data_IF_195252802060
#
_entry.id   IF_195252802060
#
_cell.length_a   1.000
_cell.length_b   1.000
_cell.length_c   1.000
_cell.angle_alpha   90.00
_cell.angle_beta   90.00
_cell.angle_gamma   90.00
#
_symmetry.space_group_name_H-M   'P 1'
#
loop_
_entity.id
_entity.type
_entity.pdbx_description
1 polymer ?
#
# COMPACT_ATOMS: atom_id res chain seq x y z
N UNK A 1 21.57 4.48 22.11
CA UNK A 1 22.73 4.59 21.18
C UNK A 1 21.55 3.69 20.00
N UNK A 2 21.94 4.37 18.74
CA UNK A 2 20.90 4.11 17.84
C UNK A 2 21.41 2.39 17.34
N UNK A 3 20.32 2.02 17.59
CA UNK A 3 20.62 0.43 16.84
C UNK A 3 20.30 -0.07 15.24
N UNK A 4 21.35 -0.11 14.72
CA UNK A 4 21.36 -0.52 13.10
C UNK A 4 21.41 -2.23 12.84
N UNK A 5 21.36 -2.45 11.53
CA UNK A 5 21.38 -3.46 10.78
C UNK A 5 22.43 -3.47 10.12
N UNK A 6 22.88 -4.55 9.91
CA UNK A 6 24.17 -4.71 9.04
C UNK A 6 23.71 -5.85 7.73
N UNK A 7 23.97 -5.50 6.42
CA UNK A 7 23.94 -6.71 5.24
C UNK A 7 25.23 -7.29 4.69
N UNK A 8 25.53 -8.30 4.89
CA UNK A 8 26.82 -9.24 4.22
C UNK A 8 26.46 -10.13 3.28
N UNK A 9 27.44 -9.91 1.71
CA UNK A 9 26.89 -10.88 1.31
C UNK A 9 27.86 -11.19 0.37
N UNK A 10 28.23 -12.75 0.58
CA UNK A 10 29.00 -13.39 -0.33
C UNK A 10 28.69 -13.89 -1.87
N UNK A 11 29.21 -14.37 -2.84
CA UNK A 11 28.71 -15.09 -4.62
C UNK A 11 28.94 -16.45 -4.10
N UNK A 12 29.78 -16.99 -3.49
CA UNK A 12 30.29 -18.34 -3.49
C UNK A 12 30.75 -18.80 -2.02
N UNK A 13 30.33 -20.81 -2.27
CA UNK A 13 31.35 -20.95 -0.79
C UNK A 13 32.12 -20.80 -0.35
N UNK A 14 33.56 -20.72 -1.49
CA UNK A 14 34.97 -20.32 -1.05
C UNK A 14 35.15 -19.05 -0.89
N UNK A 15 34.16 -18.13 -1.03
CA UNK A 15 34.13 -16.92 0.17
C UNK A 15 33.95 -16.79 1.48
N UNK A 16 33.29 -17.91 1.73
CA UNK A 16 32.69 -18.25 3.55
C UNK A 16 33.83 -18.26 4.19
N UNK A 17 34.96 -19.65 3.85
CA UNK A 17 36.10 -19.83 4.71
C UNK A 17 37.00 -18.72 4.81
N UNK A 18 36.75 -17.42 3.56
CA UNK A 18 38.00 -16.46 3.43
C UNK A 18 37.26 -15.15 4.49
N UNK A 19 38.20 -13.87 4.84
CA UNK A 19 37.69 -13.42 5.72
C UNK A 19 36.46 -12.53 5.13
N UNK A 20 35.38 -13.16 4.11
CA UNK A 20 34.38 -12.16 3.41
C UNK A 20 33.35 -11.84 4.21
N UNK A 21 32.22 -12.52 4.98
CA UNK A 21 31.93 -11.98 6.43
C UNK A 21 32.04 -11.15 7.12
N UNK A 22 33.17 -11.81 8.26
CA UNK A 22 33.93 -11.49 9.22
C UNK A 22 34.68 -9.75 8.37
N UNK A 23 35.05 -9.71 7.57
CA UNK A 23 35.70 -8.62 6.74
C UNK A 23 34.50 -7.31 6.81
N UNK A 24 33.67 -7.52 6.31
CA UNK A 24 32.44 -7.10 5.84
C UNK A 24 31.75 -6.25 7.49
N UNK A 25 31.77 -7.59 8.24
CA UNK A 25 31.21 -7.00 9.71
C UNK A 25 31.92 -5.84 10.34
N UNK A 26 33.05 -6.64 10.13
CA UNK A 26 34.26 -5.28 10.78
C UNK A 26 33.93 -4.08 10.10
N UNK A 27 33.82 -3.64 8.69
CA UNK A 27 33.78 -2.15 8.72
C UNK A 27 32.42 -1.92 8.66
N UNK A 28 31.43 -2.45 8.71
CA UNK A 28 30.50 -2.09 9.18
C UNK A 28 29.87 -1.80 10.33
N UNK A 29 30.62 -2.51 11.25
CA UNK A 29 30.73 -2.09 12.84
C UNK A 29 31.51 -0.59 13.18
N UNK A 30 32.67 -0.88 12.52
CA UNK A 30 33.52 0.66 12.87
C UNK A 30 32.76 1.71 11.85
N UNK A 31 32.14 1.76 10.98
CA UNK A 31 31.43 2.65 9.94
C UNK A 31 30.26 3.07 11.57
N UNK A 32 29.54 2.21 11.95
CA UNK A 32 28.26 2.36 12.59
C UNK A 32 28.86 3.20 14.30
N UNK A 33 30.31 2.36 14.49
CA UNK A 33 31.03 2.79 16.00
C UNK A 33 31.06 4.60 15.61
N UNK A 34 31.38 5.11 14.51
CA UNK A 34 31.91 6.13 14.19
C UNK A 34 30.94 7.28 14.17
N UNK A 35 29.64 6.65 13.91
CA UNK A 35 28.35 7.62 14.24
C UNK A 35 27.93 7.07 15.48
N UNK A 36 28.25 6.47 16.51
CA UNK A 36 27.35 6.19 17.90
C UNK A 36 26.50 5.68 17.81
N UNK A 37 26.48 4.69 17.06
CA UNK A 37 26.03 3.99 16.39
C UNK A 37 26.15 2.10 16.70
N UNK A 38 25.53 1.36 17.15
CA UNK A 38 25.31 -0.15 17.39
C UNK A 38 24.79 -1.39 16.39
N UNK A 39 25.53 -1.87 15.90
CA UNK A 39 25.10 -3.00 14.85
C UNK A 39 24.15 -3.96 16.05
N UNK A 40 23.15 -4.07 15.72
CA UNK A 40 21.94 -5.19 16.52
C UNK A 40 21.87 -6.62 15.91
N UNK A 41 22.54 -6.56 14.43
CA UNK A 41 22.35 -8.10 14.11
C UNK A 41 22.96 -7.50 12.84
N UNK A 42 24.05 -9.01 11.99
CA UNK A 42 24.58 -9.36 11.11
C UNK A 42 23.26 -9.79 10.21
N UNK A 43 22.81 -9.73 8.77
CA UNK A 43 22.57 -10.70 7.60
C UNK A 43 23.52 -10.83 6.77
N UNK A 44 23.78 -12.20 6.93
CA UNK A 44 24.84 -12.93 6.01
C UNK A 44 23.65 -14.40 4.94
N UNK A 45 24.05 -13.45 3.94
CA UNK A 45 23.68 -14.32 2.47
C UNK A 45 24.68 -14.03 1.46
N UNK A 46 24.81 -15.76 1.12
CA UNK A 46 25.22 -16.36 0.36
C UNK A 46 24.32 -16.65 -1.38
N UNK A 47 24.79 -15.52 -1.67
CA UNK A 47 23.82 -15.17 -3.14
C UNK A 47 24.42 -14.74 -3.99
N UNK A 48 24.43 -15.00 -5.63
CA UNK A 48 24.69 -14.30 -6.64
C UNK A 48 23.85 -12.44 -6.71
N UNK A 49 25.13 -11.44 -6.63
CA UNK A 49 24.58 -10.32 -7.02
C UNK A 49 23.48 -9.85 -8.08
N UNK A 50 22.87 -11.00 -9.55
CA UNK A 50 22.55 -10.92 -10.24
C UNK A 50 21.23 -11.60 -9.99
N UNK A 51 20.93 -12.12 -8.81
CA UNK A 51 19.71 -12.84 -8.72
C UNK A 51 18.34 -11.48 -8.39
N UNK A 52 17.12 -12.09 -8.53
CA UNK A 52 16.56 -10.68 -8.45
C UNK A 52 16.07 -10.37 -6.47
N UNK A 53 15.57 -9.33 -6.25
CA UNK A 53 15.87 -9.03 -5.00
C UNK A 53 15.25 -9.94 -3.84
N UNK A 54 13.90 -10.38 -4.86
CA UNK A 54 12.65 -11.29 -3.83
C UNK A 54 13.14 -12.51 -3.97
N UNK A 55 14.06 -13.27 -4.54
CA UNK A 55 14.76 -14.22 -4.80
C UNK A 55 15.68 -14.46 -3.46
N UNK A 56 15.92 -13.27 -2.61
CA UNK A 56 16.65 -13.45 -1.18
C UNK A 56 16.07 -13.48 -0.53
N UNK A 57 15.80 -14.97 0.52
CA UNK A 57 15.49 -14.84 1.61
C UNK A 57 15.84 -14.38 2.68
N UNK A 58 16.96 -13.76 3.07
CA UNK A 58 18.15 -13.17 4.23
C UNK A 58 17.23 -11.55 3.75
N UNK A 59 17.44 -10.91 2.21
CA UNK A 59 17.22 -10.12 2.10
C UNK A 59 15.65 -9.53 2.68
N UNK A 60 14.76 -10.30 2.28
CA UNK A 60 13.42 -10.24 2.38
C UNK A 60 13.51 -10.26 4.37
N UNK A 61 14.24 -10.90 4.91
CA UNK A 61 13.64 -11.18 6.37
C UNK A 61 14.03 -9.59 6.99
N UNK A 62 15.66 -9.04 6.73
CA UNK A 62 16.04 -7.85 6.94
C UNK A 62 15.30 -6.84 6.20
N UNK A 63 14.22 -6.76 5.06
CA UNK A 63 13.22 -5.99 4.82
C UNK A 63 11.95 -6.05 5.51
N UNK A 64 11.77 -7.12 6.23
CA UNK A 64 11.06 -7.41 7.19
C UNK A 64 10.54 -6.82 8.31
N UNK A 65 11.78 -7.02 9.16
CA UNK A 65 12.05 -6.34 10.19
C UNK A 65 12.07 -4.78 10.21
N UNK A 66 12.87 -4.32 9.34
CA UNK A 66 12.87 -2.76 8.89
C UNK A 66 11.25 -2.17 8.48
N UNK A 67 10.50 -3.14 8.55
CA UNK A 67 9.32 -2.73 8.39
C UNK A 67 7.95 -2.51 9.28
N UNK A 68 8.09 -2.96 10.42
CA UNK A 68 7.90 -2.70 11.61
C UNK A 68 8.58 -1.88 12.49
N UNK A 69 9.09 -0.68 12.09
CA UNK A 69 9.14 0.77 12.76
C UNK A 69 10.60 -0.02 13.86
N UNK A 70 10.92 -0.96 14.07
CA UNK A 70 12.17 -1.22 14.82
C UNK A 70 13.35 -0.94 14.47
N UNK A 71 13.70 -1.04 12.92
CA UNK A 71 15.51 -0.45 12.56
C UNK A 71 14.94 0.35 11.49
N UNK A 72 15.39 1.54 11.36
CA UNK A 72 15.80 2.71 10.57
C UNK A 72 16.66 2.73 9.51
N UNK A 73 17.64 1.58 10.04
CA UNK A 73 19.05 2.04 9.43
C UNK A 73 19.73 0.68 9.21
N UNK A 74 19.66 0.28 7.49
CA UNK A 74 20.91 -0.54 7.16
C UNK A 74 22.39 0.33 6.59
N UNK A 75 23.24 -0.63 7.03
CA UNK A 75 24.95 -0.54 6.56
C UNK A 75 25.49 -1.21 6.11
N UNK A 76 25.76 -1.26 4.39
CA UNK A 76 26.29 -2.49 4.21
C UNK A 76 27.75 -2.31 3.85
N UNK A 77 28.49 -2.91 3.44
CA UNK A 77 30.03 -2.42 3.36
C UNK A 77 30.49 -1.50 2.42
N UNK A 78 30.01 -1.85 1.05
CA UNK A 78 29.38 -1.87 -0.38
C UNK A 78 28.34 -1.25 -1.26
N UNK A 79 27.89 -1.10 -2.21
CA UNK A 79 26.98 -0.83 -2.63
C UNK A 79 26.86 -2.27 -3.38
N UNK A 80 28.00 -3.27 -4.13
CA UNK A 80 27.75 -3.93 -4.34
C UNK A 80 27.14 -5.04 -3.95
N UNK A 81 27.31 -5.04 -2.72
CA UNK A 81 26.93 -6.32 -1.67
C UNK A 81 25.67 -6.48 -1.92
N UNK A 82 24.71 -5.01 -1.90
CA UNK A 82 23.13 -5.04 -2.37
C UNK A 82 23.13 -6.03 -3.46
N UNK A 83 23.86 -5.32 -4.83
CA UNK A 83 23.41 -5.54 -6.18
C UNK A 83 24.82 -5.34 -6.70
N UNK A 84 25.11 -6.28 -7.87
CA UNK A 84 25.98 -6.14 -8.79
C UNK A 84 25.28 -5.14 -9.81
N UNK A 85 23.74 -5.31 -9.97
CA UNK A 85 23.43 -4.84 -11.46
C UNK A 85 22.48 -3.70 -10.49
N UNK A 86 22.51 -2.47 -11.08
CA UNK A 86 21.72 -1.36 -10.43
C UNK A 86 20.94 -1.27 -10.43
N UNK A 87 20.01 -2.24 -11.56
CA UNK A 87 18.35 -1.62 -11.62
C UNK A 87 18.14 -2.56 -10.36
N UNK A 88 18.43 -3.32 -9.89
CA UNK A 88 18.38 -4.38 -8.91
C UNK A 88 18.58 -3.89 -7.17
N UNK A 89 19.71 -2.45 -7.00
CA UNK A 89 19.92 -1.86 -6.20
C UNK A 89 18.95 -1.02 -5.85
N UNK A 90 18.64 -0.03 -7.74
CA UNK A 90 17.57 0.54 -7.21
C UNK A 90 15.89 0.04 -6.55
N UNK A 91 15.70 -0.87 -7.20
CA UNK A 91 15.01 -1.56 -6.87
C UNK A 91 14.75 -1.79 -5.59
N UNK A 92 16.02 -2.21 -4.22
CA UNK A 92 16.33 -2.26 -3.48
C UNK A 92 16.23 -0.87 -2.25
N UNK A 93 16.17 0.06 -2.94
CA UNK A 93 15.79 1.72 -2.38
C UNK A 93 14.95 1.89 -2.74
N UNK A 94 14.30 1.65 -3.38
CA UNK A 94 13.00 2.15 -3.42
C UNK A 94 11.97 1.33 -2.64
N UNK A 95 12.44 -0.07 -2.49
CA UNK A 95 11.42 -0.44 -0.98
C UNK A 95 11.64 0.07 0.40
N UNK A 96 13.52 0.26 0.28
CA UNK A 96 13.66 0.77 1.71
C UNK A 96 13.41 2.58 1.56
N UNK A 97 13.44 3.38 0.73
CA UNK A 97 12.30 4.61 0.79
C UNK A 97 10.78 4.36 1.28
N UNK A 98 10.13 3.55 0.64
CA UNK A 98 8.84 3.57 1.24
C UNK A 98 8.53 2.95 2.57
N UNK A 99 9.64 2.26 3.06
CA UNK A 99 9.50 2.00 4.52
C UNK A 99 10.01 3.17 5.53
N UNK A 100 10.90 3.91 5.00
CA UNK A 100 11.53 4.97 5.97
C UNK A 100 12.78 4.75 6.09
N UNK A 101 13.18 3.81 5.84
CA UNK A 101 14.86 3.26 5.92
C UNK A 101 16.06 3.71 4.88
N UNK A 102 17.12 4.34 5.64
CA UNK A 102 18.32 4.78 5.11
C UNK A 102 19.00 3.56 4.95
N UNK A 103 20.17 3.52 3.81
CA UNK A 103 21.39 2.72 3.62
C UNK A 103 22.35 3.45 3.24
N UNK A 104 23.61 2.95 4.36
CA UNK A 104 24.85 3.33 4.02
C UNK A 104 25.69 2.52 3.71
N UNK A 105 26.44 3.11 2.72
CA UNK A 105 27.78 2.43 2.44
C UNK A 105 28.82 2.63 3.97
N UNK A 106 29.53 1.51 4.18
CA UNK A 106 30.67 1.77 5.02
C UNK A 106 32.15 2.24 4.37
N UNK A 107 32.02 2.09 3.20
CA UNK A 107 33.53 2.69 2.52
C UNK A 107 33.60 3.90 1.96
N UNK A 108 32.37 4.62 1.86
CA UNK A 108 32.02 5.73 1.20
C UNK A 108 31.58 6.48 2.43
N UNK A 109 30.82 6.24 2.95
CA UNK A 109 30.05 7.15 4.30
C UNK A 109 29.01 7.37 3.76
N UNK A 110 28.36 7.18 2.80
CA UNK A 110 27.03 7.57 1.80
C UNK A 110 25.76 7.28 2.01
N UNK A 111 24.95 8.05 1.88
CA UNK A 111 23.48 7.60 2.35
C UNK A 111 23.17 7.43 0.77
N UNK A 112 23.15 6.14 0.77
CA UNK A 112 22.57 5.52 -0.86
C UNK A 112 21.36 5.56 -0.84
N UNK A 113 19.77 5.73 -0.16
CA UNK A 113 18.82 5.69 -0.51
C UNK A 113 18.46 7.34 -1.38
N UNK A 114 18.68 8.35 -0.48
CA UNK A 114 18.42 9.62 -1.39
C UNK A 114 19.87 10.23 -2.33
N UNK A 115 21.08 9.28 -2.56
CA UNK A 115 21.69 9.76 -3.06
C UNK A 115 21.39 10.47 -4.00
N UNK A 116 21.87 11.56 -4.85
CA UNK A 116 21.20 12.54 -5.73
C UNK A 116 22.33 12.74 -6.79
N UNK A 117 23.75 12.04 -6.38
CA UNK A 117 25.08 12.77 -7.57
C UNK A 117 25.26 12.26 -8.75
N UNK A 118 24.43 10.60 -9.02
CA UNK A 118 24.98 10.32 -10.10
C UNK A 118 23.50 10.28 -11.18
N UNK A 119 23.76 10.85 -12.62
CA UNK A 119 23.08 10.83 -13.38
C UNK A 119 22.14 9.63 -13.71
N UNK A 120 23.16 8.65 -14.07
CA UNK A 120 22.51 6.86 -14.76
C UNK A 120 21.60 6.53 -13.33
N UNK A 121 21.45 6.84 -12.19
CA UNK A 121 21.30 5.96 -10.96
C UNK A 121 19.32 7.06 -11.29
N UNK A 122 19.83 8.17 -11.43
CA UNK A 122 18.71 9.08 -11.54
C UNK A 122 17.36 8.99 -13.01
N UNK A 123 18.47 8.22 -13.97
CA UNK A 123 17.43 8.02 -15.58
C UNK A 123 17.02 7.09 -14.62
N UNK A 124 17.32 5.77 -14.05
CA UNK A 124 16.91 4.69 -14.13
C UNK A 124 15.95 4.48 -12.82
N UNK A 125 15.54 5.44 -11.63
CA UNK A 125 15.02 6.20 -10.44
C UNK A 125 13.68 6.24 -11.89
N UNK A 126 13.70 7.43 -13.09
CA UNK A 126 12.84 7.97 -13.90
C UNK A 126 12.36 6.54 -14.27
N UNK A 127 13.07 6.05 -15.19
CA UNK A 127 12.56 5.20 -15.91
C UNK A 127 11.46 3.70 -15.32
N UNK A 128 12.00 3.36 -14.17
CA UNK A 128 11.19 2.82 -13.39
C UNK A 128 10.11 2.84 -12.26
N UNK A 129 9.77 4.24 -12.23
CA UNK A 129 8.59 5.04 -12.06
C UNK A 129 7.74 5.42 -13.26
N UNK A 130 8.22 5.51 -14.10
CA UNK A 130 7.22 5.42 -15.24
C UNK A 130 6.70 4.16 -15.66
N UNK A 131 7.67 3.17 -15.42
CA UNK A 131 6.72 1.67 -15.74
C UNK A 131 5.81 1.53 -14.53
N UNK A 132 6.05 1.68 -13.48
CA UNK A 132 5.31 1.69 -12.26
C UNK A 132 3.97 2.44 -12.57
N UNK A 133 3.79 3.74 -13.29
CA UNK A 133 2.52 4.21 -13.24
C UNK A 133 1.66 3.58 -14.90
N UNK A 134 2.77 2.95 -15.56
CA UNK A 134 2.40 2.61 -17.07
C UNK A 134 1.61 1.24 -16.70
N UNK A 135 2.18 0.38 -15.85
CA UNK A 135 1.73 -0.62 -15.29
C UNK A 135 0.27 -0.41 -14.53
N UNK A 136 0.44 0.49 -13.57
CA UNK A 136 -0.92 0.97 -12.71
C UNK A 136 -1.95 1.40 -13.91
N UNK A 137 -1.66 1.91 -14.92
CA UNK A 137 -2.54 2.23 -15.96
C UNK A 137 -3.34 1.26 -16.94
N UNK A 138 -2.30 0.43 -16.87
CA UNK A 138 -3.00 -0.87 -17.46
C UNK A 138 -3.90 -1.98 -16.84
N UNK A 139 -3.71 -1.75 -15.31
CA UNK A 139 -4.39 -2.49 -14.54
C UNK A 139 -5.62 -1.73 -14.10
N UNK A 140 -5.75 -0.37 -13.93
CA UNK A 140 -6.98 0.32 -14.10
C UNK A 140 -7.82 -0.09 -15.60
N UNK A 141 -7.46 0.04 -16.64
CA UNK A 141 -7.90 -0.07 -18.22
C UNK A 141 -8.61 -1.64 -18.03
N UNK A 142 -7.68 -2.78 -17.55
CA UNK A 142 -7.87 -3.97 -17.36
C UNK A 142 -9.33 -3.92 -16.26
N UNK A 143 -9.52 -3.62 -15.33
CA UNK A 143 -10.52 -3.44 -14.77
C UNK A 143 -11.44 -2.79 -14.96
N UNK A 144 -11.73 -1.61 -15.68
CA UNK A 144 -12.71 -0.99 -16.61
C UNK A 144 -13.37 -1.72 -17.34
N UNK A 145 -12.37 -2.10 -18.34
CA UNK A 145 -12.94 -3.24 -19.62
C UNK A 145 -13.54 -4.31 -18.72
N UNK A 146 -13.41 -5.14 -17.60
CA UNK A 146 -14.24 -5.75 -17.00
C UNK A 146 -15.40 -5.82 -16.30
N UNK A 147 -15.82 -4.35 -15.63
CA UNK A 147 -16.84 -3.43 -14.94
C UNK A 147 -17.64 -3.33 -16.36
N UNK A 148 -16.85 -2.86 -17.41
CA UNK A 148 -17.93 -2.57 -18.45
C UNK A 148 -18.73 -4.34 -19.23
N UNK A 149 -17.99 -5.16 -19.51
CA UNK A 149 -18.56 -6.37 -19.51
C UNK A 149 -19.60 -6.71 -18.60
N UNK A 150 -19.05 -6.69 -17.55
CA UNK A 150 -20.53 -7.17 -16.27
C UNK A 150 -21.49 -6.67 -16.42
N UNK A 151 -21.36 -5.17 -16.90
CA UNK A 151 -22.63 -4.11 -16.78
C UNK A 151 -23.42 -4.76 -18.19
N UNK A 152 -22.53 -5.41 -19.00
CA UNK A 152 -23.65 -5.46 -20.68
C UNK A 152 -23.84 -6.84 -20.19
N UNK A 153 -23.41 -7.74 -19.65
CA UNK A 153 -23.93 -9.10 -19.09
C UNK A 153 -25.23 -8.81 -17.89
N UNK A 154 -25.10 -8.29 -17.08
CA UNK A 154 -26.06 -8.39 -16.04
C UNK A 154 -26.85 -7.24 -15.97
N UNK A 155 -27.05 -6.08 -16.91
CA UNK A 155 -27.62 -4.76 -16.95
C UNK A 155 -27.17 -3.96 -15.57
N UNK A 156 -26.29 -4.45 -14.63
CA UNK A 156 -26.05 -3.96 -13.09
C UNK A 156 -24.66 -3.14 -13.41
N UNK A 157 -24.40 -2.05 -12.77
CA UNK A 157 -23.20 -1.50 -12.37
C UNK A 157 -22.30 -2.35 -11.70
N UNK A 158 -21.39 -2.63 -11.71
CA UNK A 158 -20.56 -3.93 -11.26
C UNK A 158 -19.30 -2.91 -10.53
N UNK A 159 -19.11 -2.92 -9.62
CA UNK A 159 -18.07 -2.25 -8.41
C UNK A 159 -18.95 -1.52 -7.85
N UNK A 160 -18.56 -1.13 -6.10
CA UNK A 160 -18.92 0.09 -5.36
C UNK A 160 -19.95 -0.36 -4.31
N UNK A 161 -20.34 0.08 -3.54
CA UNK A 161 -21.20 -0.39 -2.54
C UNK A 161 -22.77 -0.45 -3.42
N UNK A 162 -23.15 -1.63 -3.04
CA UNK A 162 -25.03 -1.59 -3.69
C UNK A 162 -25.84 -0.01 -3.54
N UNK A 163 -26.40 0.14 -3.96
CA UNK A 163 -27.73 1.14 -4.10
C UNK A 163 -28.40 0.66 -2.83
N UNK A 164 -28.52 1.55 -1.81
CA UNK A 164 -29.61 1.38 -0.59
C UNK A 164 -30.70 1.11 -1.69
N UNK A 165 -31.51 -0.08 -1.04
CA UNK A 165 -32.59 -0.43 -1.13
C UNK A 165 -32.42 -1.94 -2.65
N UNK A 166 -31.42 -2.16 -3.02
CA UNK A 166 -30.43 -3.14 -4.03
C UNK A 166 -30.09 -4.39 -3.18
N UNK A 167 -29.49 -4.56 -2.46
CA UNK A 167 -28.85 -4.91 -1.54
C UNK A 167 -29.07 -6.65 -1.69
N UNK A 168 -28.04 -7.92 -1.94
CA UNK A 168 -28.58 -8.89 -2.48
C UNK A 168 -29.36 -9.59 -1.78
N UNK A 169 -28.87 -10.01 -0.08
CA UNK A 169 -30.01 -10.17 0.86
C UNK A 169 -31.00 -9.93 0.47
N UNK A 170 -32.41 -10.38 0.43
CA UNK A 170 -33.29 -10.39 0.72
C UNK A 170 -34.04 -9.88 1.75
N UNK A 171 -33.90 -9.71 2.59
CA UNK A 171 -34.31 -9.06 3.94
C UNK A 171 -33.51 -7.83 4.51
N UNK A 172 -32.33 -7.95 4.09
CA UNK A 172 -31.96 -6.29 3.82
C UNK A 172 -32.93 -5.73 3.24
N UNK A 173 -32.51 -6.08 1.93
CA UNK A 173 -33.44 -5.29 0.77
C UNK A 173 -34.58 -4.49 1.09
N UNK A 174 -35.67 -5.83 2.39
CA UNK A 174 -36.81 -5.34 1.82
C UNK A 174 -36.92 -4.25 3.19
N UNK A 175 -36.01 -4.41 4.10
CA UNK A 175 -36.05 -3.13 5.25
C UNK A 175 -35.56 -2.08 4.64
N UNK A 176 -35.05 -1.89 3.46
CA UNK A 176 -33.83 -0.70 3.40
C UNK A 176 -34.92 -0.33 2.04
N UNK A 177 -35.82 -0.95 1.25
CA UNK A 177 -36.94 -0.75 0.15
C UNK A 177 -38.20 0.25 1.49
N UNK A 178 -38.44 -0.75 2.56
CA UNK A 178 -39.23 0.10 3.59
C UNK A 178 -39.01 1.43 4.46
N UNK A 179 -37.71 1.83 4.16
CA UNK A 179 -37.31 2.86 4.54
C UNK A 179 -37.65 3.88 3.74
N UNK A 180 -37.28 3.82 2.13
CA UNK A 180 -37.24 4.31 1.25
C UNK A 180 -38.35 4.89 1.10
N UNK A 181 -39.82 3.81 0.78
CA UNK A 181 -40.95 4.17 0.85
C UNK A 181 -41.49 4.86 1.90
N UNK A 182 -41.01 4.93 2.95
CA UNK A 182 -41.27 5.35 4.49
C UNK A 182 -40.56 7.12 4.25
N UNK A 183 -39.45 6.98 3.59
CA UNK A 183 -39.15 8.89 2.90
C UNK A 183 -39.89 9.28 2.22
N UNK A 184 -40.13 8.20 1.22
CA UNK A 184 -41.23 9.37 -0.07
C UNK A 184 -42.11 9.50 0.63
N UNK A 185 -43.36 9.06 1.03
CA UNK A 185 -44.48 9.38 2.04
C UNK A 185 -44.63 10.12 2.93
N UNK A 186 -43.29 10.09 4.02
CA UNK A 186 -43.55 11.47 4.53
C UNK A 186 -43.01 13.32 3.81
N UNK A 187 -41.94 13.06 2.84
CA UNK A 187 -42.31 14.34 2.01
C UNK A 187 -43.39 14.64 0.95
N UNK A 188 -44.14 13.52 0.18
CA UNK A 188 -45.42 13.69 -0.49
C UNK A 188 -45.95 13.76 0.30
N UNK A 189 -46.83 13.97 1.76
CA UNK A 189 -47.39 14.14 2.65
C UNK A 189 -47.36 15.46 3.30
N UNK A 190 -46.12 15.91 2.75
CA UNK A 190 -45.70 16.87 3.89
C UNK A 190 -45.83 16.73 5.23
N UNK A 191 -45.90 15.75 6.11
CA UNK A 191 -45.78 15.11 7.38
C UNK A 191 -44.49 15.55 7.75
N UNK A 192 -43.25 15.14 6.93
CA UNK A 192 -42.33 15.84 7.82
C UNK A 192 -40.92 16.49 6.74
N UNK A 193 -39.85 17.34 7.42
CA UNK A 193 -39.22 17.57 6.77
C UNK A 193 -37.93 16.52 6.66
N UNK A 194 -36.92 16.74 5.83
CA UNK A 194 -35.77 15.80 5.73
C UNK A 194 -35.43 16.00 7.27
N UNK A 195 -35.00 16.74 8.18
CA UNK A 195 -34.05 16.86 8.84
C UNK A 195 -34.89 15.96 10.04
N UNK A 196 -36.48 15.70 10.49
CA UNK A 196 -37.39 15.44 11.14
C UNK A 196 -37.65 13.60 10.55
N UNK A 197 -37.12 13.34 9.04
CA UNK A 197 -37.04 11.94 8.78
C UNK A 197 -35.53 11.49 8.93
N UNK A 198 -35.21 12.19 9.13
CA UNK A 198 -33.28 12.09 9.69
C UNK A 198 -33.70 11.63 11.11
N UNK A 199 -34.17 12.74 12.13
CA UNK A 199 -34.90 12.30 13.66
C UNK A 199 -35.21 10.77 14.01
N UNK A 200 -36.29 10.69 12.82
CA UNK A 200 -37.17 10.12 13.26
C UNK A 200 -36.59 8.09 12.84
N UNK A 201 -36.16 8.08 11.63
CA UNK A 201 -34.83 7.07 11.30
C UNK A 201 -33.76 6.73 12.53
N UNK A 202 -33.26 7.86 12.72
CA UNK A 202 -32.01 8.01 14.03
C UNK A 202 -32.80 6.97 15.40
N UNK A 203 -33.71 7.74 15.65
CA UNK A 203 -34.55 7.09 16.67
C UNK A 203 -34.63 5.59 17.19
N UNK A 204 -34.87 4.77 15.71
CA UNK A 204 -35.23 3.65 15.83
C UNK A 204 -34.04 2.89 15.13
N UNK A 205 -32.80 3.12 15.36
CA UNK A 205 -31.80 2.56 15.04
C UNK A 205 -31.77 2.05 13.98
N UNK A 206 -32.24 2.77 12.71
CA UNK A 206 -32.61 2.10 11.41
C UNK A 206 -30.91 2.53 11.09
N UNK A 207 -30.16 1.69 10.35
CA UNK A 207 -28.69 1.88 9.58
C UNK A 207 -29.09 2.62 8.33
N UNK A 208 -28.09 3.42 8.48
CA UNK A 208 -27.59 4.60 7.24
C UNK A 208 -26.92 3.30 5.66
N UNK A 209 -27.22 3.82 4.90
CA UNK A 209 -26.09 3.12 3.69
C UNK A 209 -24.90 2.83 3.99
N UNK A 210 -24.16 3.45 4.71
CA UNK A 210 -22.82 2.85 5.32
C UNK A 210 -22.90 2.42 6.72
N UNK A 211 -23.89 2.07 6.97
CA UNK A 211 -23.92 1.18 8.06
C UNK A 211 -24.07 1.74 9.49
N UNK A 212 -23.93 3.03 9.73
CA UNK A 212 -23.92 3.87 10.82
C UNK A 212 -25.50 3.84 11.39
N UNK A 213 -25.91 4.38 12.38
CA UNK A 213 -27.35 5.02 12.75
C UNK A 213 -27.41 6.30 12.71
N UNK A 214 -26.37 7.40 12.71
CA UNK A 214 -26.42 8.44 12.79
C UNK A 214 -27.16 9.11 11.09
N UNK A 215 -28.39 9.53 11.14
CA UNK A 215 -28.59 10.01 9.81
C UNK A 215 -28.65 11.16 9.77
N UNK A 216 -28.37 11.97 8.83
CA UNK A 216 -28.39 13.08 8.50
C UNK A 216 -29.08 13.39 7.40
N UNK A 217 -29.86 15.42 7.20
CA UNK A 217 -30.43 15.59 6.39
C UNK A 217 -29.79 14.95 4.62
N UNK A 218 -28.54 15.27 4.38
CA UNK A 218 -28.42 15.68 3.65
C UNK A 218 -28.56 14.08 2.77
N UNK A 219 -27.88 13.16 3.76
CA UNK A 219 -28.21 11.45 3.41
C UNK A 219 -29.92 11.37 2.94
N UNK A 220 -30.49 11.95 3.87
CA UNK A 220 -32.39 11.33 3.99
C UNK A 220 -32.65 11.62 2.11
N UNK A 221 -32.33 13.36 2.07
CA UNK A 221 -32.47 14.31 0.31
C UNK A 221 -31.94 13.28 -0.66
N UNK A 222 -30.71 12.87 -0.87
CA UNK A 222 -30.09 12.18 -1.49
C UNK A 222 -30.59 10.77 -2.13
N UNK A 223 -30.75 10.43 -1.06
CA UNK A 223 -31.74 9.09 -1.28
C UNK A 223 -33.45 9.24 -2.08
N UNK A 224 -33.77 10.13 -1.33
CA UNK A 224 -35.16 10.30 -1.68
C UNK A 224 -34.74 11.06 -3.53
N UNK A 225 -34.06 11.63 -3.25
CA UNK A 225 -33.69 12.09 -5.21
C UNK A 225 -33.40 11.03 -5.89
N UNK A 226 -32.36 10.53 -4.95
CA UNK A 226 -32.08 8.56 -6.20
C UNK A 226 -33.20 7.68 -6.33
N UNK A 227 -34.19 7.46 -5.37
CA UNK A 227 -35.20 6.77 -5.70
C UNK A 227 -36.40 7.66 -6.70
N UNK A 228 -37.23 8.79 -6.70
CA UNK A 228 -37.80 9.14 -7.84
C UNK A 228 -37.12 9.33 -9.05
N UNK A 229 -35.96 9.13 -9.34
CA UNK A 229 -35.14 8.88 -10.39
C UNK A 229 -35.50 7.73 -11.38
N UNK A 230 -35.28 6.39 -10.43
CA UNK A 230 -35.41 5.02 -10.27
C UNK A 230 -37.37 4.91 -10.74
N UNK A 231 -38.09 5.19 -10.18
CA UNK A 231 -39.84 5.71 -10.63
C UNK A 231 -39.83 5.68 -11.89
N UNK A 232 -39.05 7.03 -12.69
CA UNK A 232 -39.42 7.23 -13.79
C UNK A 232 -38.56 6.77 -14.86
N UNK A 233 -37.89 5.59 -14.58
CA UNK A 233 -37.03 4.78 -15.30
C UNK A 233 -37.38 3.60 -15.94
N UNK A 234 -38.88 3.14 -14.62
CA UNK A 234 -39.18 1.54 -15.00
C UNK A 234 -40.87 1.85 -15.63
#
# INVERSE_FOLDING_TARGET
>A
VKQVLAYLRVSTAGQIDGDGFPRQALACRNFAASKEWSVARCFEEQQSGSDQLFDRPVMQELLALCGGGQFDTIIVERVDRIARDVVIAELFFRECKKKGVSVYAADSGEELVNASGDPTRTLIRQILGALAEWDKAQICKKLQAGRRRAKMETGKPCGGPQPYGCHADPEIRRRENYVLDRIVEFTRNKEKNFREIARWLGLRNIPTPTGQTLWNRGTVHHLYQKHQHREIKT
#
